data_IF_657235172330
#
_entry.id   IF_657235172330
#
_cell.length_a   1.000
_cell.length_b   1.000
_cell.length_c   1.000
_cell.angle_alpha   90.00
_cell.angle_beta   90.00
_cell.angle_gamma   90.00
#
_symmetry.space_group_name_H-M   'P 1'
#
loop_
_entity.id
_entity.type
_entity.pdbx_description
1 polymer ?
#
# COMPACT_ATOMS: atom_id res chain seq x y z
N UNK A 1 8.91 -0.50 -9.51
CA UNK A 1 7.82 -1.59 -8.59
C UNK A 1 7.52 -0.45 -7.60
N UNK A 2 5.94 -0.56 -7.14
CA UNK A 2 5.23 0.37 -6.46
C UNK A 2 4.52 -0.16 -5.17
N UNK A 3 4.33 -0.22 -3.91
CA UNK A 3 3.41 -0.97 -3.33
C UNK A 3 2.54 -0.43 -2.34
N UNK A 4 1.67 -0.79 -2.23
CA UNK A 4 0.77 -0.68 -1.21
C UNK A 4 0.20 1.22 -1.39
N UNK A 5 -0.34 1.66 -0.86
CA UNK A 5 -1.05 3.01 -0.98
C UNK A 5 -0.37 3.96 -0.72
N UNK A 6 0.99 3.88 -0.16
CA UNK A 6 1.85 5.00 0.21
C UNK A 6 2.27 5.20 -1.31
N UNK A 7 3.03 4.20 -2.23
CA UNK A 7 3.78 4.87 -2.83
C UNK A 7 2.93 5.15 -4.49
N UNK A 8 1.82 4.67 -4.19
CA UNK A 8 0.58 5.35 -5.71
C UNK A 8 0.53 6.52 -5.83
N UNK A 9 0.57 7.77 -4.82
CA UNK A 9 1.26 9.08 -4.57
C UNK A 9 2.18 9.31 -6.19
N UNK A 10 3.49 8.51 -6.54
CA UNK A 10 3.87 8.73 -7.41
C UNK A 10 3.05 8.77 -8.83
N UNK A 11 2.11 7.72 -8.66
CA UNK A 11 1.53 7.89 -9.90
C UNK A 11 0.39 8.69 -10.31
N UNK A 12 -0.09 9.38 -9.31
CA UNK A 12 -0.66 10.58 -9.22
C UNK A 12 0.07 11.65 -9.75
N UNK A 13 1.49 11.23 -9.24
CA UNK A 13 2.42 12.85 -9.11
C UNK A 13 2.77 12.84 -10.93
N UNK A 14 2.84 11.68 -11.80
CA UNK A 14 2.92 10.87 -12.95
C UNK A 14 1.91 11.49 -14.32
N UNK A 15 0.57 11.32 -13.35
CA UNK A 15 -0.27 12.10 -13.87
C UNK A 15 -1.08 12.98 -14.67
N UNK A 16 -0.45 14.14 -12.93
CA UNK A 16 -1.23 15.24 -12.99
C UNK A 16 -0.32 16.55 -12.27
N UNK A 17 1.05 15.78 -12.37
CA UNK A 17 2.09 17.08 -12.20
C UNK A 17 3.47 17.33 -13.32
N UNK A 18 3.32 18.44 -14.10
CA UNK A 18 4.33 18.63 -15.06
C UNK A 18 5.49 18.30 -14.53
N UNK A 19 6.10 18.42 -13.58
CA UNK A 19 7.40 18.87 -13.32
C UNK A 19 7.84 16.68 -13.00
N UNK A 20 7.53 15.73 -13.22
CA UNK A 20 6.88 14.23 -13.32
C UNK A 20 7.08 13.66 -14.70
N UNK A 21 6.76 14.83 -15.47
CA UNK A 21 6.58 13.99 -17.27
C UNK A 21 7.30 13.22 -18.00
N UNK A 22 8.88 13.32 -17.23
CA UNK A 22 9.56 12.57 -17.47
C UNK A 22 9.50 10.74 -17.07
N UNK A 23 8.30 10.79 -16.40
CA UNK A 23 8.06 9.16 -15.35
C UNK A 23 7.02 8.96 -16.44
N UNK A 24 6.83 9.07 -17.57
CA UNK A 24 5.37 8.80 -18.55
C UNK A 24 6.08 7.76 -19.54
N UNK A 25 7.51 7.64 -19.34
CA UNK A 25 8.03 6.48 -20.44
C UNK A 25 8.49 5.43 -19.32
N UNK A 26 8.25 5.27 -18.01
CA UNK A 26 8.62 4.35 -17.10
C UNK A 26 7.48 3.41 -16.96
N UNK A 27 7.39 2.11 -17.13
CA UNK A 27 6.51 1.38 -16.57
C UNK A 27 6.67 0.91 -15.00
N UNK A 28 5.21 1.25 -14.64
CA UNK A 28 4.77 1.21 -13.29
C UNK A 28 4.13 -0.31 -12.83
N UNK A 29 4.81 -1.15 -12.31
CA UNK A 29 3.94 -2.40 -11.40
C UNK A 29 3.29 -1.86 -10.12
N UNK A 30 2.49 -2.28 -9.67
CA UNK A 30 1.90 -1.89 -8.34
C UNK A 30 1.55 -2.75 -8.10
N UNK A 31 1.84 -3.27 -6.63
CA UNK A 31 1.78 -4.78 -5.76
C UNK A 31 0.58 -4.38 -4.76
N UNK A 32 -0.36 -5.18 -4.31
CA UNK A 32 -1.04 -4.87 -3.75
C UNK A 32 -0.60 -6.04 -2.38
N UNK A 33 -0.65 -5.63 -1.39
CA UNK A 33 -0.13 -6.79 0.00
C UNK A 33 -1.46 -6.62 0.67
N UNK A 34 -2.14 -5.62 0.83
CA UNK A 34 -3.32 -5.72 1.35
C UNK A 34 -4.38 -4.74 1.05
N UNK A 35 -5.37 -4.68 1.25
CA UNK A 35 -6.57 -4.10 0.61
C UNK A 35 -7.32 -3.33 2.05
N UNK A 36 -6.85 -3.50 3.06
CA UNK A 36 -7.75 -3.46 4.36
C UNK A 36 -7.36 -1.53 4.71
N UNK A 37 -6.36 -1.20 4.15
CA UNK A 37 -5.31 0.38 4.61
C UNK A 37 -5.43 1.10 2.92
N UNK A 38 -6.32 1.54 2.68
CA UNK A 38 -6.62 2.37 1.22
C UNK A 38 -5.97 3.79 1.06
N UNK A 39 -5.55 4.09 2.39
CA UNK A 39 -5.06 5.86 2.11
C UNK A 39 -5.92 6.60 1.33
N UNK A 40 -7.04 6.87 1.85
CA UNK A 40 -8.39 7.35 1.67
C UNK A 40 -7.60 8.89 2.67
N UNK A 41 -8.14 9.77 1.92
CA UNK A 41 -7.73 10.86 2.42
C UNK A 41 -8.86 12.36 1.53
N UNK A 42 -9.11 13.16 1.91
CA UNK A 42 -9.92 14.26 1.57
C UNK A 42 -9.63 15.22 0.62
N UNK A 43 -9.96 15.49 -0.39
CA UNK A 43 -9.76 16.27 -1.57
C UNK A 43 -9.40 17.60 -0.78
N UNK A 44 -10.06 18.56 -0.04
CA UNK A 44 -9.97 19.93 0.62
C UNK A 44 -10.49 19.53 1.72
N UNK A 45 -10.14 20.83 2.69
CA UNK A 45 -10.80 21.46 3.86
C UNK A 45 -9.87 20.55 4.96
N UNK A 46 -8.96 19.92 4.95
CA UNK A 46 -8.31 19.55 5.97
C UNK A 46 -6.45 19.65 5.66
N UNK A 47 -5.86 19.34 6.83
CA UNK A 47 -4.77 19.74 6.82
C UNK A 47 -3.92 18.73 5.93
N UNK A 48 -4.78 17.17 6.24
CA UNK A 48 -4.20 16.06 5.14
C UNK A 48 -4.97 16.13 4.35
N UNK A 49 -5.32 17.05 3.23
CA UNK A 49 -6.27 16.79 2.10
C UNK A 49 -5.15 16.98 1.60
N UNK A 50 -5.90 16.36 -0.41
CA UNK A 50 -4.84 16.38 -1.77
C UNK A 50 -4.27 17.78 -1.83
N UNK A 51 -5.73 18.54 -1.43
CA UNK A 51 -5.28 20.57 -2.12
C UNK A 51 -4.68 21.20 -1.44
N UNK A 52 -4.20 20.17 -0.35
CA UNK A 52 -3.06 21.30 0.91
C UNK A 52 -1.57 20.66 0.78
N UNK A 53 -1.59 19.48 0.44
CA UNK A 53 -0.44 19.06 -0.11
C UNK A 53 -0.21 19.23 -1.53
N UNK A 54 -0.70 19.26 -2.54
CA UNK A 54 -0.79 19.36 -4.04
C UNK A 54 -1.19 20.95 -4.55
N UNK A 55 -1.52 22.02 -3.70
CA UNK A 55 -2.07 23.05 -4.05
C UNK A 55 -2.18 23.65 -5.36
N UNK A 56 -0.92 23.33 -6.07
CA UNK A 56 -0.46 23.68 -7.62
C UNK A 56 -1.21 22.84 -8.59
N UNK A 57 -1.97 21.41 -7.89
CA UNK A 57 -2.20 20.48 -8.96
C UNK A 57 -3.62 20.57 -9.85
N UNK A 58 -3.69 20.36 -10.59
CA UNK A 58 -5.51 20.74 -11.81
C UNK A 58 -5.49 19.46 -11.64
N UNK A 59 -6.59 18.72 -10.93
CA UNK A 59 -7.27 17.36 -10.48
C UNK A 59 -8.24 17.20 -10.87
N UNK A 60 -8.86 15.75 -11.80
CA UNK A 60 -10.08 15.51 -12.32
C UNK A 60 -10.63 14.36 -10.99
N UNK A 61 -11.63 15.37 -9.92
CA UNK A 61 -11.74 14.52 -8.55
C UNK A 61 -12.46 13.24 -9.22
N UNK A 62 -13.10 13.13 -10.26
CA UNK A 62 -14.24 11.62 -10.83
C UNK A 62 -13.34 10.19 -10.70
N UNK A 63 -11.60 10.71 -11.55
CA UNK A 63 -10.80 10.10 -11.58
C UNK A 63 -9.80 9.19 -10.30
N UNK A 64 -10.37 9.89 -9.19
CA UNK A 64 -8.85 9.51 -7.84
C UNK A 64 -10.30 8.84 -6.60
N UNK A 65 -11.41 9.85 -6.88
CA UNK A 65 -12.47 9.40 -5.79
C UNK A 65 -12.92 7.96 -5.29
N UNK A 66 -12.87 8.22 -3.82
CA UNK A 66 -13.31 6.65 -3.45
C UNK A 66 -14.95 6.56 -3.89
N UNK A 67 -15.48 5.13 -4.27
CA UNK A 67 -16.53 5.03 -4.54
C UNK A 67 -17.62 4.95 -2.76
N UNK A 68 -16.92 4.64 -1.91
CA UNK A 68 -17.66 4.94 -0.14
C UNK A 68 -17.65 6.33 0.11
N UNK A 69 -16.72 6.97 -0.34
CA UNK A 69 -16.45 8.92 0.14
C UNK A 69 -15.83 9.63 -0.81
N UNK A 70 -16.83 9.94 -1.67
CA UNK A 70 -16.80 10.83 -3.05
C UNK A 70 -15.86 12.10 -2.61
N UNK A 71 -15.91 12.72 -2.06
CA UNK A 71 -15.04 13.74 -1.33
C UNK A 71 -13.59 13.39 -0.65
N UNK A 72 -13.28 12.26 -0.74
CA UNK A 72 -12.35 11.72 -0.96
C UNK A 72 -11.21 10.88 -1.74
N UNK A 73 -9.98 11.36 -2.02
CA UNK A 73 -9.08 10.21 -2.77
C UNK A 73 -9.09 9.28 -1.91
N UNK A 74 -8.98 7.71 -3.10
CA UNK A 74 -8.37 6.37 -2.30
C UNK A 74 -7.15 6.48 -3.12
N UNK A 75 -5.88 6.41 -2.23
CA UNK A 75 -4.46 6.28 -3.10
C UNK A 75 -4.77 5.08 -3.45
N UNK A 76 -4.98 3.79 -2.75
CA UNK A 76 -5.18 2.33 -3.87
C UNK A 76 -5.50 2.48 -4.48
N UNK A 77 -7.46 2.87 -4.88
CA UNK A 77 -7.57 2.53 -6.62
C UNK A 77 -7.04 3.53 -7.17
N UNK A 78 -5.88 4.59 -7.38
CA UNK A 78 -4.78 5.36 -7.62
C UNK A 78 -3.99 4.19 -8.36
N UNK A 79 -3.63 3.58 -7.28
CA UNK A 79 -2.39 2.80 -7.76
C UNK A 79 -3.12 1.71 -8.77
N UNK A 80 -3.88 0.88 -8.43
CA UNK A 80 -4.72 0.35 -8.95
C UNK A 80 -5.17 1.06 -10.75
N UNK A 81 -5.75 2.25 -10.65
CA UNK A 81 -6.20 2.49 -12.04
C UNK A 81 -5.26 3.08 -12.93
N UNK A 82 -4.36 3.64 -12.33
CA UNK A 82 -3.03 4.65 -13.19
C UNK A 82 -1.24 3.80 -13.18
N UNK A 83 -1.33 2.46 -12.87
CA UNK A 83 -0.05 1.54 -12.58
C UNK A 83 -0.41 1.07 -14.68
N UNK A 84 0.85 0.56 -14.77
CA UNK A 84 0.63 0.02 -16.31
C UNK A 84 0.56 -1.82 -15.78
N UNK A 85 1.05 -2.03 -14.88
CA UNK A 85 0.05 -3.37 -14.09
C UNK A 85 0.14 -3.76 -12.52
N UNK A 86 -0.67 -4.40 -12.33
CA UNK A 86 -1.12 -4.34 -11.04
C UNK A 86 -1.02 -6.17 -10.49
N UNK A 87 -0.63 -5.99 -9.21
CA UNK A 87 -0.47 -7.61 -8.93
C UNK A 87 -0.78 -7.94 -7.26
N UNK A 88 -1.23 -9.13 -6.79
CA UNK A 88 -1.66 -9.56 -6.00
C UNK A 88 -1.21 -10.00 -5.33
N UNK A 89 -0.53 -10.98 -4.24
CA UNK A 89 0.47 -11.91 -3.51
C UNK A 89 0.11 -13.20 -3.68
N UNK A 90 -1.07 -13.56 -4.50
CA UNK A 90 -1.30 -15.43 -4.75
C UNK A 90 -2.35 -14.90 -5.56
N UNK A 91 -2.09 -15.98 -6.69
CA UNK A 91 -3.34 -16.43 -7.51
C UNK A 91 -4.75 -16.46 -6.96
N UNK A 92 -4.68 -17.26 -5.70
CA UNK A 92 -6.26 -16.84 -5.05
C UNK A 92 -6.68 -15.50 -4.64
N UNK A 93 -5.86 -14.76 -4.20
CA UNK A 93 -5.79 -13.59 -3.53
C UNK A 93 -6.42 -12.81 -4.43
N UNK A 94 -5.87 -12.62 -5.60
CA UNK A 94 -6.71 -12.31 -7.25
C UNK A 94 -7.47 -12.78 -7.36
N UNK A 95 -7.99 -13.66 -6.81
CA UNK A 95 -9.61 -14.05 -7.73
C UNK A 95 -10.48 -13.65 -6.40
N UNK A 96 -10.12 -13.61 -5.10
CA UNK A 96 -10.61 -13.00 -4.10
C UNK A 96 -10.92 -11.77 -4.30
N UNK A 97 -10.06 -10.37 -4.41
CA UNK A 97 -10.77 -9.22 -4.49
C UNK A 97 -11.32 -9.01 -5.81
N UNK A 98 -11.81 -9.82 -6.88
CA UNK A 98 -12.44 -9.41 -7.57
C UNK A 98 -13.82 -9.81 -7.17
N UNK A 99 -14.29 -9.97 -6.19
CA UNK A 99 -15.26 -9.88 -5.48
C UNK A 99 -15.86 -9.01 -4.17
N UNK A 100 -16.95 -8.78 -4.03
CA UNK A 100 -17.27 -7.98 -3.20
C UNK A 100 -17.57 -8.64 -1.57
N UNK A 101 -16.73 -8.04 -0.54
CA UNK A 101 -16.61 -7.95 0.82
C UNK A 101 -17.89 -8.60 1.29
N UNK A 102 -18.10 -9.60 2.00
CA UNK A 102 -19.04 -9.91 2.49
C UNK A 102 -18.46 -10.66 4.40
N UNK A 103 -18.40 -9.19 5.25
CA UNK A 103 -17.43 -9.35 6.11
C UNK A 103 -18.66 -10.05 7.43
N UNK A 104 -18.34 -11.05 8.69
CA UNK A 104 -16.86 -11.58 8.53
C UNK A 104 -16.44 -12.69 8.02
N UNK A 105 -16.93 -13.36 7.16
CA UNK A 105 -17.07 -14.78 6.54
C UNK A 105 -16.21 -14.78 5.27
N UNK A 106 -16.39 -13.36 4.60
CA UNK A 106 -15.82 -13.24 3.39
C UNK A 106 -14.45 -11.84 3.27
N UNK A 107 -13.18 -11.47 3.04
CA UNK A 107 -12.55 -10.59 2.94
C UNK A 107 -12.17 -10.26 0.91
N UNK A 108 -13.36 -9.39 0.21
CA UNK A 108 -12.60 -9.56 -0.98
C UNK A 108 -12.25 -7.93 -1.52
N UNK A 109 -12.84 -7.65 -2.31
CA UNK A 109 -12.15 -6.22 -3.07
C UNK A 109 -11.97 -5.21 -2.01
N UNK A 110 -12.97 -4.97 -0.81
CA UNK A 110 -12.75 -3.88 -0.10
C UNK A 110 -13.67 -2.30 -0.55
N UNK A 111 -14.57 -2.93 -1.22
CA UNK A 111 -15.30 -1.28 -2.32
C UNK A 111 -14.00 -0.81 -3.32
N UNK A 112 -13.06 -1.62 -4.03
CA UNK A 112 -12.34 -1.77 -5.02
C UNK A 112 -12.74 -2.40 -6.42
N UNK A 113 -13.87 -3.82 -6.21
CA UNK A 113 -13.87 -4.51 -7.13
C UNK A 113 -14.16 -3.99 -8.25
N UNK A 114 -14.08 -2.95 -8.27
CA UNK A 114 -14.89 -2.43 -10.14
C UNK A 114 -13.61 -1.90 -10.30
N UNK A 115 -12.29 -1.30 -9.59
CA UNK A 115 -11.05 -1.17 -10.55
C UNK A 115 -10.78 -2.20 -10.52
N UNK A 116 -10.64 -3.28 -9.68
CA UNK A 116 -9.58 -4.50 -9.71
C UNK A 116 -10.47 -5.46 -10.98
N UNK A 117 -11.69 -5.40 -10.87
CA UNK A 117 -12.28 -5.92 -12.26
C UNK A 117 -12.00 -5.43 -13.62
N UNK A 118 -11.82 -3.87 -13.54
CA UNK A 118 -10.95 -3.35 -14.83
C UNK A 118 -10.12 -3.44 -15.27
N UNK A 119 -9.05 -3.48 -14.35
CA UNK A 119 -7.49 -4.18 -14.51
C UNK A 119 -7.67 -5.42 -15.07
N UNK A 120 -8.29 -6.59 -14.24
CA UNK A 120 -8.37 -7.79 -14.91
C UNK A 120 -8.89 -8.00 -16.24
N UNK A 121 -10.30 -7.15 -16.73
CA UNK A 121 -10.47 -7.19 -18.16
C UNK A 121 -9.35 -6.83 -19.20
N UNK A 122 -8.97 -5.41 -18.94
CA UNK A 122 -8.00 -4.96 -19.27
C UNK A 122 -6.68 -5.68 -19.10
N UNK A 123 -6.53 -7.07 -18.84
CA UNK A 123 -5.11 -8.14 -18.88
C UNK A 123 -4.09 -7.42 -17.90
N UNK A 124 -4.24 -6.20 -16.97
CA UNK A 124 -2.98 -5.72 -15.86
C UNK A 124 -3.32 -6.61 -14.44
N UNK A 125 -4.14 -7.30 -14.30
CA UNK A 125 -3.93 -7.47 -13.19
C UNK A 125 -3.89 -8.96 -12.63
N UNK A 126 -2.46 -9.30 -11.99
CA UNK A 126 -1.89 -11.01 -11.97
C UNK A 126 -1.59 -10.94 -10.92
N UNK A 127 -1.67 -12.37 -10.19
CA UNK A 127 -1.34 -12.99 -8.99
C UNK A 127 -0.43 -13.60 -8.51
N UNK A 128 0.81 -13.24 -7.88
CA UNK A 128 2.09 -13.68 -7.89
C UNK A 128 2.08 -14.16 -7.02
N UNK A 129 2.53 -15.26 -6.30
CA UNK A 129 2.53 -15.96 -5.19
C UNK A 129 4.04 -15.70 -4.67
N UNK A 130 4.19 -14.71 -3.30
CA UNK A 130 5.38 -14.67 -2.50
C UNK A 130 5.94 -15.55 -2.04
N UNK A 131 6.65 -16.34 -2.47
CA UNK A 131 8.17 -17.20 -2.76
C UNK A 131 9.47 -16.88 -1.85
N UNK A 132 9.44 -17.74 -0.93
CA UNK A 132 10.66 -17.87 -0.38
C UNK A 132 11.59 -19.17 -0.61
N UNK A 133 12.75 -19.03 -1.11
CA UNK A 133 13.28 -20.55 -1.72
C UNK A 133 13.43 -20.87 -0.19
N UNK A 134 13.18 -21.79 0.34
CA UNK A 134 13.65 -22.91 1.43
C UNK A 134 14.46 -23.59 1.44
N UNK A 135 15.16 -24.21 0.35
CA UNK A 135 16.40 -24.87 -0.33
C UNK A 135 17.94 -24.53 0.33
N UNK A 136 17.93 -22.98 1.05
CA UNK A 136 18.93 -22.76 1.36
C UNK A 136 18.59 -22.17 2.85
N UNK A 137 17.88 -22.37 3.32
CA UNK A 137 17.42 -21.96 5.03
C UNK A 137 17.52 -23.33 5.40
N UNK A 138 18.73 -22.67 6.37
CA UNK A 138 19.42 -23.74 7.79
C UNK A 138 18.74 -23.39 8.53
N UNK A 139 17.97 -24.40 9.21
CA UNK A 139 16.70 -24.91 10.42
C UNK A 139 18.48 -24.02 11.27
N UNK A 140 17.90 -23.23 11.97
CA UNK A 140 18.59 -22.79 12.93
C UNK A 140 18.03 -23.07 14.42
N UNK A 141 18.44 -23.49 15.09
CA UNK A 141 18.00 -24.29 16.55
C UNK A 141 16.87 -22.99 17.25
N UNK A 142 15.79 -23.09 17.27
CA UNK A 142 15.01 -22.53 16.92
C UNK A 142 14.99 -21.48 18.75
N UNK A 143 15.41 -22.79 19.54
CA UNK A 143 15.59 -22.35 21.10
C UNK A 143 16.75 -21.23 21.33
N UNK A 144 17.79 -21.24 20.37
CA UNK A 144 18.96 -20.13 20.47
C UNK A 144 18.60 -19.27 19.65
N UNK A 145 18.02 -19.23 18.93
CA UNK A 145 17.32 -18.33 18.06
C UNK A 145 16.22 -16.99 18.99
N UNK A 146 15.54 -17.69 20.13
CA UNK A 146 15.03 -17.60 20.69
C UNK A 146 15.08 -16.52 21.74
N UNK A 147 16.43 -17.26 22.29
CA UNK A 147 17.15 -16.83 23.34
C UNK A 147 18.11 -15.51 22.99
N UNK A 148 18.81 -15.48 21.43
CA UNK A 148 18.89 -14.28 20.60
C UNK A 148 18.23 -13.20 20.24
N UNK A 149 17.12 -12.97 20.46
CA UNK A 149 16.03 -12.33 20.25
C UNK A 149 15.53 -11.85 21.60
N UNK A 150 15.60 -12.69 22.13
CA UNK A 150 15.19 -12.29 23.51
C UNK A 150 16.12 -11.03 24.28
N UNK A 151 17.29 -11.66 24.54
CA UNK A 151 18.79 -11.15 25.22
C UNK A 151 19.18 -9.70 23.83
N UNK A 152 18.61 -9.67 22.74
CA UNK A 152 18.74 -8.07 21.97
C UNK A 152 17.62 -7.27 22.23
N UNK A 153 15.94 -7.76 22.65
CA UNK A 153 15.36 -6.90 22.95
C UNK A 153 15.66 -6.53 24.45
N UNK A 154 16.01 -7.48 25.28
CA UNK A 154 16.32 -6.69 26.92
C UNK A 154 17.20 -5.85 26.97
N UNK A 155 18.58 -5.66 26.04
CA UNK A 155 19.79 -4.63 25.84
C UNK A 155 19.23 -3.13 25.18
N UNK A 156 18.13 -3.66 24.24
CA UNK A 156 17.63 -2.64 23.70
C UNK A 156 16.64 -1.89 24.14
N UNK A 157 15.48 -2.57 25.36
CA UNK A 157 15.42 -1.95 26.71
C UNK A 157 15.43 -0.68 27.42
N UNK A 158 17.50 -1.99 27.94
CA UNK A 158 18.01 -1.09 28.91
C UNK A 158 18.81 -0.15 28.53
N UNK A 159 19.03 0.11 26.93
CA UNK A 159 19.43 1.24 26.25
C UNK A 159 18.66 2.40 26.35
N UNK A 160 17.25 1.94 25.83
CA UNK A 160 16.18 2.69 25.46
C UNK A 160 15.57 3.52 27.23
N UNK A 161 15.50 2.57 27.68
CA UNK A 161 15.27 3.42 29.67
C UNK A 161 16.11 4.45 30.06
N UNK A 162 17.76 4.34 29.21
CA UNK A 162 18.65 5.00 30.27
C UNK A 162 18.53 6.31 29.08
N UNK A 163 17.96 6.76 27.95
CA UNK A 163 18.10 7.81 27.48
C UNK A 163 16.98 8.31 28.10
N UNK A 164 15.74 7.92 28.80
CA UNK A 164 14.22 8.76 28.63
C UNK A 164 14.76 9.07 30.63
N UNK A 165 15.27 8.03 31.19
CA UNK A 165 15.75 8.50 32.44
C UNK A 165 16.94 9.62 32.58
N UNK A 166 17.57 9.98 31.31
CA UNK A 166 18.43 11.44 31.09
C UNK A 166 17.46 12.67 31.11
N UNK A 167 16.14 12.74 30.15
CA UNK A 167 15.52 13.61 30.19
C UNK A 167 14.44 14.02 30.95
N UNK A 168 14.46 12.99 32.43
CA UNK A 168 13.94 13.47 33.41
C UNK A 168 14.49 13.71 34.26
N UNK A 169 15.62 14.06 34.74
CA UNK A 169 16.25 14.75 35.43
C UNK A 169 17.29 16.02 35.08
N UNK A 170 16.97 16.30 33.93
CA UNK A 170 17.53 18.14 33.34
C UNK A 170 16.43 18.84 33.62
#
# INVERSE_FOLDING_TARGET
HLHDWHSSLLLFLRAYDPAYKSLKHIRFVYTIHNLAIQGIRPFENNYASLKNWFPHIHIDQKKLMDYRYQDCINLMAVGIRFADAVHTVSPSYKEDVLLPSAPPEFIGGESLEKDLQQANNEERLFGILNGCNYNNIRVANTGQLYRNIVRALFRWLQDESKKYKSDFLA
#
